data_IF_895028165881
#
_entry.id   IF_895028165881
#
_cell.length_a   1.000
_cell.length_b   1.000
_cell.length_c   1.000
_cell.angle_alpha   90.00
_cell.angle_beta   90.00
_cell.angle_gamma   90.00
#
_symmetry.space_group_name_H-M   'P 1'
#
loop_
_entity.id
_entity.type
_entity.pdbx_description
1 polymer ?
#
# COMPACT_ATOMS: atom_id res chain seq x y z
N UNK A 1 -37.69 5.66 -28.25
CA UNK A 1 -37.53 4.97 -26.94
C UNK A 1 -36.77 5.24 -26.41
N UNK A 2 -36.43 6.22 -25.53
CA UNK A 2 -34.82 6.56 -24.94
C UNK A 2 -34.34 5.74 -23.49
N UNK A 3 -33.56 5.32 -24.12
CA UNK A 3 -32.79 4.15 -22.87
C UNK A 3 -32.53 5.05 -21.32
N UNK A 4 -32.89 4.74 -20.65
CA UNK A 4 -32.64 5.80 -19.14
C UNK A 4 -30.93 5.55 -18.73
N UNK A 5 -30.51 6.31 -18.60
CA UNK A 5 -29.05 6.34 -18.09
C UNK A 5 -28.63 5.85 -17.05
N UNK A 6 -27.48 4.86 -17.40
CA UNK A 6 -27.18 3.98 -16.59
C UNK A 6 -26.28 4.56 -15.38
N UNK A 7 -26.68 4.66 -14.32
CA UNK A 7 -26.30 5.37 -12.79
C UNK A 7 -24.98 4.58 -12.74
N UNK A 8 -23.76 5.21 -12.78
CA UNK A 8 -22.50 4.57 -12.95
C UNK A 8 -22.35 4.38 -11.19
N UNK A 9 -22.90 3.37 -10.58
CA UNK A 9 -22.47 3.11 -9.57
C UNK A 9 -21.26 3.07 -9.57
N UNK A 10 -20.51 4.11 -8.59
CA UNK A 10 -19.18 4.21 -8.41
C UNK A 10 -18.99 3.38 -7.21
N UNK A 11 -18.46 1.91 -7.50
CA UNK A 11 -18.18 0.84 -7.00
C UNK A 11 -17.03 1.75 -5.73
N UNK A 12 -17.40 1.25 -4.39
CA UNK A 12 -16.23 2.02 -3.43
C UNK A 12 -15.32 0.99 -3.23
N UNK A 13 -14.31 1.47 -3.37
CA UNK A 13 -12.79 1.01 -3.34
C UNK A 13 -12.00 1.20 -2.27
N UNK A 14 -12.17 0.39 -1.57
CA UNK A 14 -11.58 1.05 0.11
C UNK A 14 -10.56 1.20 0.00
N UNK A 15 -9.47 1.88 0.50
CA UNK A 15 -8.28 1.75 1.10
C UNK A 15 -7.81 2.22 2.63
N UNK A 16 -7.19 1.40 2.85
CA UNK A 16 -6.69 1.12 4.00
C UNK A 16 -5.07 0.86 4.93
N UNK A 17 -5.13 2.52 5.57
CA UNK A 17 -3.81 3.25 6.15
C UNK A 17 -3.19 1.93 6.84
N UNK A 18 -2.37 1.74 7.09
CA UNK A 18 -1.25 0.53 8.13
C UNK A 18 -0.57 1.69 8.65
N UNK A 19 0.03 1.41 9.65
CA UNK A 19 0.77 2.81 10.65
C UNK A 19 1.79 1.99 10.94
N UNK A 20 2.70 1.56 11.09
CA UNK A 20 4.05 1.20 12.32
C UNK A 20 5.47 1.40 12.36
N UNK A 21 5.88 0.67 13.11
CA UNK A 21 7.65 0.81 13.29
C UNK A 21 8.05 -0.44 13.07
N UNK A 22 9.44 -0.52 13.13
CA UNK A 22 10.30 -1.72 13.14
C UNK A 22 9.57 -2.61 13.82
N UNK A 23 9.13 -2.85 14.87
CA UNK A 23 7.99 -4.02 15.97
C UNK A 23 6.70 -4.48 14.76
N UNK A 24 7.00 -3.62 13.91
CA UNK A 24 5.21 -4.00 13.55
C UNK A 24 5.40 -5.03 12.33
N UNK A 25 6.21 -5.47 11.99
CA UNK A 25 6.76 -6.29 10.59
C UNK A 25 5.81 -8.11 10.62
N UNK A 26 6.40 -8.00 11.61
CA UNK A 26 5.74 -9.53 11.81
C UNK A 26 4.13 -9.66 11.29
N UNK A 27 3.80 -8.49 11.92
CA UNK A 27 2.09 -8.60 12.19
C UNK A 27 1.45 -7.86 10.83
N UNK A 28 2.84 -7.19 9.83
CA UNK A 28 2.20 -7.15 8.40
C UNK A 28 2.51 -8.23 7.98
N UNK A 29 3.66 -9.41 8.18
CA UNK A 29 3.57 -10.33 7.14
C UNK A 29 2.68 -11.41 7.40
N UNK A 30 1.92 -11.29 8.67
CA UNK A 30 0.76 -12.39 9.01
C UNK A 30 -0.53 -11.67 8.83
N UNK A 31 -0.41 -10.48 8.15
CA UNK A 31 -1.93 -10.17 8.07
C UNK A 31 -1.76 -10.02 6.44
N UNK A 32 -0.82 -10.37 5.51
CA UNK A 32 -0.85 -10.06 3.92
C UNK A 32 -0.55 -12.04 3.38
N UNK A 33 -0.01 -12.49 4.48
CA UNK A 33 -0.11 -14.17 4.19
C UNK A 33 -1.76 -14.50 4.22
N UNK A 34 -2.43 -13.81 4.83
CA UNK A 34 -3.96 -14.64 4.84
C UNK A 34 -5.03 -13.59 3.93
N UNK A 35 -4.51 -12.34 3.41
CA UNK A 35 -5.06 -11.52 2.75
C UNK A 35 -5.82 -11.99 1.08
N UNK A 36 -6.48 -12.37 0.97
CA UNK A 36 -6.86 -12.60 -0.68
C UNK A 36 -6.81 -11.64 -1.57
N UNK A 37 -6.01 -11.91 -2.41
CA UNK A 37 -5.58 -11.48 -3.81
C UNK A 37 -6.85 -10.30 -4.24
N UNK A 38 -8.05 -10.89 -4.58
CA UNK A 38 -9.56 -10.10 -4.85
C UNK A 38 -9.84 -9.66 -3.56
N UNK A 39 -9.32 -8.96 -2.84
CA UNK A 39 -10.19 -8.17 -1.51
C UNK A 39 -11.09 -7.23 -1.79
N UNK A 40 -10.71 -6.72 -3.06
CA UNK A 40 -11.70 -5.29 -3.76
C UNK A 40 -10.91 -3.81 -2.63
N UNK A 41 -9.67 -4.29 -1.83
CA UNK A 41 -9.46 -3.08 -1.45
C UNK A 41 -8.10 -2.87 -1.98
N UNK A 42 -7.51 -1.84 -1.10
CA UNK A 42 -6.03 -1.50 -1.74
C UNK A 42 -5.39 -0.83 -0.13
N UNK A 43 -4.13 -1.36 0.13
CA UNK A 43 -3.83 -1.00 1.25
C UNK A 43 -2.46 0.02 1.21
N UNK A 44 -2.18 0.81 1.83
CA UNK A 44 -1.30 2.22 2.24
C UNK A 44 -0.55 1.60 3.53
N UNK A 45 0.66 1.79 3.17
CA UNK A 45 1.63 1.08 3.89
C UNK A 45 2.46 2.55 4.89
N UNK A 46 2.46 2.98 5.90
CA UNK A 46 3.23 3.98 6.06
C UNK A 46 4.27 4.04 7.74
N UNK A 47 5.46 3.36 7.10
CA UNK A 47 6.26 2.84 8.47
C UNK A 47 7.27 4.02 8.91
N UNK A 48 6.99 4.34 10.41
CA UNK A 48 8.02 5.42 10.80
C UNK A 48 9.68 4.54 11.47
N UNK A 49 10.64 4.85 10.67
CA UNK A 49 11.33 4.49 10.80
C UNK A 49 12.64 5.48 10.94
N UNK A 50 13.25 5.29 12.15
CA UNK A 50 14.30 6.64 12.74
C UNK A 50 14.98 6.30 11.01
N UNK A 51 15.54 7.48 10.91
CA UNK A 51 16.26 8.69 9.62
C UNK A 51 18.02 7.28 9.29
N UNK A 52 18.32 6.40 10.50
CA UNK A 52 19.35 5.46 9.95
C UNK A 52 18.76 3.90 9.29
N UNK A 53 17.55 3.62 9.58
CA UNK A 53 17.14 2.34 9.26
C UNK A 53 15.98 2.73 7.92
N UNK A 54 16.24 2.52 6.75
CA UNK A 54 15.75 2.58 5.53
C UNK A 54 15.16 0.76 5.43
N UNK A 55 13.83 0.68 6.01
CA UNK A 55 13.46 -0.76 5.46
C UNK A 55 12.32 -0.65 4.11
N UNK A 56 12.80 -1.67 2.97
CA UNK A 56 12.41 -1.48 2.09
C UNK A 56 11.04 -2.93 2.39
N UNK A 57 9.71 -2.35 2.75
CA UNK A 57 8.49 -3.05 3.08
C UNK A 57 8.60 -3.80 1.29
N UNK A 58 8.54 -3.47 0.33
CA UNK A 58 7.86 -4.06 -0.76
C UNK A 58 9.04 -5.06 -0.93
N UNK A 59 10.06 -4.92 -0.63
CA UNK A 59 11.67 -6.27 -0.88
C UNK A 59 10.87 -7.54 0.33
N UNK A 60 10.55 -6.79 1.79
CA UNK A 60 9.85 -7.54 2.59
C UNK A 60 8.68 -8.58 2.35
N UNK A 61 8.04 -7.56 2.16
CA UNK A 61 6.63 -8.23 2.05
C UNK A 61 5.77 -8.75 0.14
N UNK A 62 6.63 -9.00 -0.64
CA UNK A 62 6.02 -8.68 -1.78
C UNK A 62 6.57 -10.84 -2.14
N UNK A 63 7.31 -11.47 -0.87
CA UNK A 63 7.59 -12.42 -1.10
C UNK A 63 6.55 -13.54 -0.43
N UNK A 64 6.06 -12.83 0.47
CA UNK A 64 5.00 -13.21 0.97
C UNK A 64 3.62 -13.12 0.77
N UNK A 65 2.81 -12.26 -0.29
CA UNK A 65 1.59 -12.02 -1.02
C UNK A 65 1.63 -11.96 -2.44
N UNK A 66 1.03 -12.70 -3.16
CA UNK A 66 0.75 -12.22 -4.55
C UNK A 66 0.23 -10.86 -4.94
N UNK A 67 -0.63 -10.05 -4.14
CA UNK A 67 -0.88 -8.99 -4.15
C UNK A 67 0.63 -7.89 -4.76
N UNK A 68 0.49 -7.27 -5.98
CA UNK A 68 1.52 -6.43 -6.04
C UNK A 68 1.77 -5.18 -5.38
N UNK A 69 2.90 -4.67 -5.19
CA UNK A 69 3.47 -3.83 -3.71
C UNK A 69 4.22 -3.08 -4.23
N UNK A 70 3.96 -1.74 -4.45
CA UNK A 70 4.77 -1.02 -5.24
C UNK A 70 5.24 0.55 -4.39
N UNK A 71 6.12 0.95 -4.16
CA UNK A 71 6.55 2.59 -3.90
C UNK A 71 5.54 3.37 -3.90
N UNK A 72 5.17 4.36 -3.05
CA UNK A 72 3.76 5.90 -3.37
C UNK A 72 4.93 6.67 -3.91
N UNK A 73 4.51 6.62 -5.26
CA UNK A 73 4.68 8.24 -5.19
C UNK A 73 3.99 9.09 -5.47
N UNK A 74 4.08 10.37 -6.22
CA UNK A 74 3.01 11.56 -5.94
C UNK A 74 2.19 11.10 -7.14
N UNK A 75 1.15 11.09 -6.79
CA UNK A 75 -0.07 11.19 -8.29
C UNK A 75 0.15 9.20 -8.77
N UNK A 76 0.36 8.74 -7.84
CA UNK A 76 0.61 7.18 -8.08
C UNK A 76 -1.09 6.83 -8.14
N UNK A 77 -1.26 5.56 -9.23
CA UNK A 77 -2.79 5.53 -9.41
C UNK A 77 -2.80 4.10 -8.88
N UNK A 78 -4.37 3.74 -8.43
CA UNK A 78 -5.03 3.11 -7.21
C UNK A 78 -4.32 1.68 -7.59
N UNK A 79 -3.02 1.23 -6.73
CA UNK A 79 -2.31 -0.36 -6.20
C UNK A 79 -2.62 -0.67 -4.84
N UNK A 80 -1.43 -1.43 -4.28
CA UNK A 80 -1.15 -1.24 -3.08
C UNK A 80 -0.18 -0.50 -2.64
N UNK A 81 0.22 0.41 -2.06
CA UNK A 81 1.38 1.21 -2.01
C UNK A 81 1.84 0.78 -0.46
N UNK A 82 3.65 1.81 -0.64
CA UNK A 82 4.00 2.22 0.69
C UNK A 82 4.52 3.28 0.71
N UNK A 83 4.62 4.10 1.71
CA UNK A 83 5.35 5.27 1.65
C UNK A 83 6.69 5.14 2.01
N UNK A 84 7.78 5.38 1.62
CA UNK A 84 9.15 5.64 2.27
C UNK A 84 9.27 6.47 3.38
N UNK A 85 9.93 6.63 4.00
CA UNK A 85 10.70 7.46 5.12
C UNK A 85 11.62 7.70 4.09
N UNK A 86 11.51 9.50 3.64
CA UNK A 86 12.12 10.64 3.14
C UNK A 86 13.51 9.82 2.63
N UNK A 87 13.90 9.39 1.76
CA UNK A 87 15.43 9.81 1.04
C UNK A 87 15.49 11.46 0.96
N UNK A 88 16.57 11.85 1.87
CA UNK A 88 17.11 12.88 1.62
C UNK A 88 17.67 13.51 -0.05
N UNK A 89 17.00 14.00 -0.45
CA UNK A 89 18.04 14.88 -2.02
C UNK A 89 18.77 15.51 -1.52
N UNK A 90 20.00 15.06 -1.13
CA UNK A 90 21.30 15.72 -0.63
C UNK A 90 21.32 16.87 -2.33
N UNK A 91 21.01 18.37 -2.03
CA UNK A 91 21.67 19.38 -2.75
C UNK A 91 22.87 19.93 -1.70
N UNK A 92 24.21 19.73 -2.66
CA UNK A 92 25.16 20.54 -1.94
C UNK A 92 25.51 21.62 -2.47
#
# INVERSE_FOLDING_TARGET
MKSNGSGKTKSSFPIIGMGGSAGSFHAFEKFFMHMPIRSGMAFVIIMHLDKSHVIDVARILQPITSMAIKEAHDGTARSYLYYPARKRHGHS
#
